data_IF_152040232209
#
_entry.id   IF_152040232209
#
_cell.length_a   1.000
_cell.length_b   1.000
_cell.length_c   1.000
_cell.angle_alpha   90.00
_cell.angle_beta   90.00
_cell.angle_gamma   90.00
#
_symmetry.space_group_name_H-M   'P 1'
#
loop_
_entity.id
_entity.type
_entity.pdbx_description
1 polymer ?
#
# COMPACT_ATOMS: atom_id res chain seq x y z
N UNK A 1 -49.29 -56.30 -6.16
CA UNK A 1 -47.75 -55.83 -5.45
C UNK A 1 -47.71 -54.84 -6.56
N UNK A 2 -47.69 -53.76 -5.92
CA UNK A 2 -47.08 -52.37 -6.94
C UNK A 2 -45.86 -51.66 -6.14
N UNK A 3 -45.12 -51.40 -7.21
CA UNK A 3 -44.09 -51.06 -6.87
C UNK A 3 -43.89 -50.08 -7.27
N UNK A 4 -43.47 -49.05 -5.88
CA UNK A 4 -43.03 -47.87 -5.95
C UNK A 4 -41.88 -47.05 -6.29
N UNK A 5 -41.46 -46.53 -7.14
CA UNK A 5 -40.24 -45.81 -7.53
C UNK A 5 -39.65 -44.40 -7.36
N UNK A 6 -39.09 -44.75 -5.58
CA UNK A 6 -38.77 -43.81 -5.25
C UNK A 6 -37.33 -43.13 -5.80
N UNK A 7 -37.67 -41.88 -6.73
CA UNK A 7 -36.94 -41.29 -7.26
C UNK A 7 -36.21 -40.15 -6.42
N UNK A 8 -35.05 -40.53 -5.94
CA UNK A 8 -34.36 -39.65 -5.03
C UNK A 8 -33.45 -38.34 -5.96
N UNK A 9 -33.90 -37.06 -5.75
CA UNK A 9 -33.35 -36.08 -6.36
C UNK A 9 -32.09 -35.88 -5.69
N UNK A 10 -31.14 -35.84 -6.14
CA UNK A 10 -29.99 -35.07 -5.46
C UNK A 10 -30.00 -33.37 -5.73
N UNK A 11 -30.05 -32.60 -5.16
CA UNK A 11 -29.98 -31.28 -5.21
C UNK A 11 -28.56 -31.23 -5.15
N UNK A 12 -27.89 -31.36 -6.73
CA UNK A 12 -25.84 -31.01 -6.84
C UNK A 12 -26.64 -29.22 -6.05
N UNK A 13 -26.53 -28.87 -5.44
CA UNK A 13 -25.91 -27.45 -4.52
C UNK A 13 -24.67 -26.80 -5.39
N UNK A 14 -24.38 -26.14 -6.50
CA UNK A 14 -23.72 -25.47 -6.98
C UNK A 14 -22.86 -24.58 -5.61
N UNK A 15 -21.78 -25.08 -5.06
CA UNK A 15 -21.04 -24.33 -4.07
C UNK A 15 -20.20 -23.31 -5.12
N UNK A 16 -20.84 -21.89 -5.59
CA UNK A 16 -19.88 -21.10 -6.33
C UNK A 16 -18.77 -20.85 -5.24
N UNK A 17 -17.84 -21.79 -5.74
CA UNK A 17 -16.42 -20.74 -5.30
C UNK A 17 -16.10 -19.48 -5.60
N UNK A 18 -16.67 -18.11 -5.36
CA UNK A 18 -15.76 -17.34 -5.73
C UNK A 18 -14.18 -17.13 -5.05
N UNK A 19 -13.58 -16.39 -6.28
CA UNK A 19 -12.67 -16.21 -6.22
C UNK A 19 -12.18 -14.72 -5.53
N UNK A 20 -11.38 -15.10 -4.67
CA UNK A 20 -12.06 -13.77 -3.30
C UNK A 20 -10.62 -12.46 -3.57
N UNK A 21 -9.86 -13.01 -4.56
CA UNK A 21 -8.50 -12.41 -5.23
C UNK A 21 -8.70 -11.79 -6.55
N UNK A 22 -9.29 -11.17 -7.02
CA UNK A 22 -9.23 -10.91 -8.61
C UNK A 22 -9.71 -9.61 -8.34
N UNK A 23 -8.38 -8.93 -9.40
CA UNK A 23 -7.96 -7.95 -10.29
C UNK A 23 -9.21 -7.50 -11.12
N UNK A 24 -9.99 -6.47 -11.05
CA UNK A 24 -10.96 -6.43 -12.33
C UNK A 24 -10.65 -4.65 -12.30
N UNK A 25 -10.72 -4.40 -13.64
CA UNK A 25 -10.55 -2.96 -14.02
C UNK A 25 -11.55 -1.61 -12.72
N UNK A 26 -11.10 -1.03 -12.36
CA UNK A 26 -11.77 0.17 -11.41
C UNK A 26 -12.43 0.93 -12.74
N UNK A 27 -13.99 0.68 -11.89
CA UNK A 27 -14.44 1.96 -12.99
C UNK A 27 -14.41 3.46 -12.62
N UNK A 28 -14.77 4.25 -14.01
CA UNK A 28 -14.41 5.68 -13.69
C UNK A 28 -12.65 5.94 -14.42
N UNK A 29 -11.82 4.91 -14.63
CA UNK A 29 -10.18 4.57 -14.93
C UNK A 29 -10.08 4.40 -16.28
N UNK A 30 -9.31 4.88 -16.90
CA UNK A 30 -8.70 4.05 -18.28
C UNK A 30 -8.04 2.40 -18.09
N UNK A 31 -8.61 1.79 -18.85
CA UNK A 31 -8.15 0.83 -18.74
C UNK A 31 -6.77 -0.01 -17.72
N UNK A 32 -5.48 0.16 -18.30
CA UNK A 32 -4.57 0.43 -17.51
C UNK A 32 -4.50 1.07 -16.32
N UNK A 33 -4.58 2.23 -15.94
CA UNK A 33 -5.12 2.84 -14.61
C UNK A 33 -6.28 2.46 -13.84
N UNK A 34 -7.60 1.50 -14.54
CA UNK A 34 -8.31 0.83 -13.82
C UNK A 34 -7.77 -0.33 -13.09
N UNK A 35 -6.83 -0.96 -13.95
CA UNK A 35 -5.94 -2.62 -13.03
C UNK A 35 -4.92 -1.88 -11.96
N UNK A 36 -4.41 -0.51 -12.56
CA UNK A 36 -3.28 -0.23 -11.40
C UNK A 36 -3.73 0.15 -9.94
N UNK A 37 -4.71 0.93 -10.08
CA UNK A 37 -5.85 1.16 -8.84
C UNK A 37 -6.02 -0.03 -7.63
N UNK A 38 -7.01 -1.07 -8.04
CA UNK A 38 -7.31 -1.91 -7.15
C UNK A 38 -5.83 -2.75 -6.79
N UNK A 39 -4.82 -2.56 -7.25
CA UNK A 39 -3.46 -3.36 -7.50
C UNK A 39 -2.80 -2.69 -6.15
N UNK A 40 -2.56 -1.40 -6.38
CA UNK A 40 -1.82 -0.41 -5.40
C UNK A 40 -2.96 -0.17 -4.13
N UNK A 41 -4.36 -0.40 -4.21
CA UNK A 41 -4.92 -0.38 -2.77
C UNK A 41 -4.94 -2.07 -2.20
N UNK A 42 -4.79 -2.91 -3.05
CA UNK A 42 -4.82 -4.48 -2.40
C UNK A 42 -3.35 -4.47 -1.96
N UNK A 43 -2.30 -3.97 -2.35
CA UNK A 43 -0.91 -3.50 -1.57
C UNK A 43 -1.26 -2.86 -0.10
N UNK A 44 -1.79 -1.66 -0.31
CA UNK A 44 -2.04 -0.86 0.99
C UNK A 44 -2.94 -1.58 2.35
N UNK A 45 -4.02 -2.28 1.77
CA UNK A 45 -4.83 -3.13 2.25
C UNK A 45 -4.25 -4.03 3.12
N UNK A 46 -3.26 -4.71 2.51
CA UNK A 46 -2.09 -6.06 3.05
C UNK A 46 -1.53 -5.48 4.15
N UNK A 47 -1.10 -3.80 4.04
CA UNK A 47 -0.27 -3.53 5.24
C UNK A 47 -0.72 -2.71 6.60
N UNK A 48 -2.08 -2.71 5.99
CA UNK A 48 -3.28 -1.59 7.16
C UNK A 48 -3.53 -3.02 7.63
N UNK A 49 -3.55 -3.76 7.24
CA UNK A 49 -4.48 -5.65 7.78
C UNK A 49 -3.36 -6.12 8.74
N UNK A 50 -1.84 -6.29 8.48
CA UNK A 50 -0.96 -6.30 9.00
C UNK A 50 -0.84 -5.67 10.59
N UNK A 51 -0.98 -4.49 10.24
CA UNK A 51 -0.61 -3.38 11.40
C UNK A 51 -1.15 -3.08 12.71
N UNK A 52 -2.65 -2.66 11.88
CA UNK A 52 -3.50 -1.91 12.67
C UNK A 52 -4.07 -1.95 13.65
N UNK A 53 -3.92 -3.28 14.95
CA UNK A 53 -4.02 -3.80 15.79
C UNK A 53 -2.71 -3.71 16.94
N UNK A 54 -1.55 -3.26 16.21
CA UNK A 54 -0.27 -2.88 17.10
C UNK A 54 -0.72 -1.65 17.97
N UNK A 55 -0.35 -2.15 18.99
CA UNK A 55 -0.04 -1.17 20.04
C UNK A 55 0.73 -0.62 20.22
N UNK A 56 1.63 0.67 20.91
CA UNK A 56 2.61 1.66 20.93
C UNK A 56 3.56 1.15 20.63
N UNK A 57 4.00 0.32 21.73
CA UNK A 57 5.48 -0.48 21.97
C UNK A 57 5.39 -1.34 20.84
N UNK A 58 4.45 -2.37 20.43
CA UNK A 58 5.16 -3.12 19.08
C UNK A 58 4.87 -2.12 17.68
N UNK A 59 4.43 -0.93 17.90
CA UNK A 59 4.49 0.28 16.77
C UNK A 59 6.26 0.05 16.46
N UNK A 60 6.46 0.49 18.39
CA UNK A 60 7.93 1.01 18.17
C UNK A 60 8.77 0.00 18.03
N UNK A 61 8.58 -1.27 18.11
CA UNK A 61 9.52 -2.31 18.02
C UNK A 61 10.58 -2.22 16.85
N UNK A 62 12.34 -2.46 17.63
CA UNK A 62 13.30 -2.04 16.79
C UNK A 62 14.20 -3.37 17.07
N UNK A 63 13.89 -4.58 15.66
CA UNK A 63 14.39 -5.83 15.86
C UNK A 63 15.89 -5.62 16.15
N UNK A 64 16.77 -4.58 15.67
CA UNK A 64 18.62 -4.17 15.88
C UNK A 64 18.46 -3.11 15.84
N UNK A 65 20.08 -2.55 16.29
CA UNK A 65 20.43 -1.14 16.48
C UNK A 65 20.49 -0.13 14.61
N UNK A 66 20.01 -1.08 13.84
CA UNK A 66 19.81 -0.69 12.00
C UNK A 66 18.76 -0.70 11.52
N UNK A 67 17.44 -1.53 12.40
CA UNK A 67 16.36 -1.28 12.07
C UNK A 67 15.93 -0.41 12.09
N UNK A 68 14.20 -0.39 11.50
CA UNK A 68 13.71 0.25 11.74
C UNK A 68 12.08 -0.07 11.94
N UNK A 69 11.30 1.31 12.73
CA UNK A 69 10.22 0.36 13.60
C UNK A 69 9.23 -0.07 12.47
N UNK A 70 8.31 -0.58 12.72
CA UNK A 70 6.95 -0.92 12.27
C UNK A 70 6.04 0.55 12.03
N UNK A 71 6.22 1.52 12.01
CA UNK A 71 5.50 3.19 12.40
C UNK A 71 6.02 3.92 11.18
N UNK A 72 8.09 3.46 11.51
CA UNK A 72 8.62 4.30 10.58
C UNK A 72 8.61 3.98 9.17
N UNK A 73 8.47 2.56 9.08
CA UNK A 73 7.90 1.79 7.46
C UNK A 73 6.68 2.22 6.98
N UNK A 74 5.60 2.01 7.88
CA UNK A 74 4.48 2.89 7.71
C UNK A 74 4.61 3.68 6.92
N UNK A 75 4.79 4.95 7.58
CA UNK A 75 5.49 6.83 7.12
C UNK A 75 6.04 6.42 6.25
N UNK A 76 7.84 6.14 6.35
CA UNK A 76 8.26 5.66 4.44
C UNK A 76 7.72 4.98 3.50
N UNK A 77 6.89 4.25 3.75
CA UNK A 77 5.39 3.94 2.01
C UNK A 77 4.58 5.56 2.05
N UNK A 78 4.61 5.77 2.92
CA UNK A 78 3.46 7.33 2.06
C UNK A 78 4.28 7.93 1.95
N UNK A 79 5.72 8.85 2.20
CA UNK A 79 6.79 9.77 1.65
C UNK A 79 7.18 8.87 0.71
N UNK A 80 7.45 7.73 0.03
CA UNK A 80 7.43 7.03 -1.48
C UNK A 80 6.41 7.32 -1.79
N UNK A 81 5.23 7.20 -1.75
CA UNK A 81 3.82 7.23 -2.49
C UNK A 81 3.59 9.01 -3.05
N UNK A 82 4.08 9.99 -1.59
CA UNK A 82 3.81 11.37 -1.89
C UNK A 82 5.01 11.75 -2.89
N UNK A 83 6.40 10.94 -2.76
CA UNK A 83 7.20 11.49 -3.83
C UNK A 83 7.06 11.29 -4.94
N UNK A 84 6.64 10.11 -5.42
CA UNK A 84 6.02 9.91 -6.97
C UNK A 84 4.81 10.67 -7.36
N UNK A 85 3.75 11.10 -6.34
CA UNK A 85 2.90 12.24 -6.76
C UNK A 85 3.74 13.22 -7.59
N UNK A 86 4.57 13.86 -6.60
CA UNK A 86 5.15 14.95 -6.98
C UNK A 86 5.89 14.99 -8.33
N UNK A 87 6.97 13.47 -8.79
CA UNK A 87 7.73 13.06 -9.87
C UNK A 87 6.64 13.01 -10.60
N UNK A 88 5.44 12.37 -10.86
CA UNK A 88 4.74 12.26 -12.07
C UNK A 88 3.39 12.80 -12.27
N UNK A 89 2.98 13.52 -11.44
CA UNK A 89 1.90 14.06 -11.95
C UNK A 89 2.34 15.62 -11.90
N UNK A 90 2.91 16.25 -10.86
CA UNK A 90 3.49 17.50 -10.91
C UNK A 90 4.90 18.00 -11.29
N UNK A 91 5.70 17.08 -11.71
CA UNK A 91 6.69 16.98 -12.60
C UNK A 91 7.73 17.87 -11.66
N UNK A 92 7.80 17.73 -10.33
CA UNK A 92 8.41 18.51 -9.28
C UNK A 92 9.06 17.71 -8.59
N UNK A 93 9.95 18.08 -7.33
CA UNK A 93 10.90 17.75 -6.16
C UNK A 93 10.09 18.60 -5.30
N UNK A 94 10.72 17.91 -3.69
CA UNK A 94 9.64 18.73 -2.42
C UNK A 94 10.52 19.53 -2.41
N UNK A 95 9.22 20.74 -1.98
CA UNK A 95 9.23 22.28 -1.93
C UNK A 95 10.18 22.34 -0.73
N UNK A 96 10.52 23.13 0.10
CA UNK A 96 11.28 23.91 1.50
C UNK A 96 10.18 23.28 2.36
N UNK A 97 9.25 23.24 1.93
CA UNK A 97 7.85 22.73 3.65
C UNK A 97 7.69 21.92 3.85
N UNK A 98 7.96 20.98 2.30
CA UNK A 98 7.29 19.39 1.80
C UNK A 98 9.26 18.87 2.35
N UNK A 99 9.84 19.06 1.92
CA UNK A 99 11.18 19.04 2.59
C UNK A 99 11.28 18.51 4.17
N UNK A 100 11.00 19.68 5.19
CA UNK A 100 10.67 19.80 6.59
C UNK A 100 10.07 18.45 6.82
N UNK A 101 9.10 18.04 5.97
CA UNK A 101 7.82 17.08 6.39
C UNK A 101 8.17 15.79 6.19
N UNK A 102 8.86 15.38 5.02
CA UNK A 102 9.21 13.66 4.45
C UNK A 102 10.26 13.66 4.20
N UNK A 103 11.48 14.71 4.12
CA UNK A 103 12.88 14.05 4.27
C UNK A 103 12.85 12.72 5.50
N UNK A 104 12.79 13.00 6.80
CA UNK A 104 13.11 12.23 7.42
C UNK A 104 12.76 10.91 7.31
N UNK A 105 11.17 10.64 7.34
CA UNK A 105 10.28 9.54 6.58
C UNK A 105 10.63 8.94 5.25
N UNK A 106 11.17 10.11 4.38
CA UNK A 106 12.02 9.35 3.37
C UNK A 106 13.25 8.57 3.30
N UNK A 107 14.02 9.17 4.19
CA UNK A 107 15.37 8.68 4.35
C UNK A 107 15.52 7.49 5.56
N UNK A 108 14.35 7.63 6.65
CA UNK A 108 14.58 6.54 7.45
C UNK A 108 15.84 6.85 8.52
N UNK A 109 15.99 6.00 9.11
CA UNK A 109 17.63 6.00 9.96
C UNK A 109 17.84 6.78 11.39
N UNK A 110 18.32 7.15 11.83
CA UNK A 110 18.46 7.34 13.28
C UNK A 110 17.26 8.74 13.77
N UNK A 111 17.50 9.35 12.84
CA UNK A 111 16.39 10.60 13.03
C UNK A 111 15.17 10.04 13.11
N UNK A 112 14.57 9.53 12.35
CA UNK A 112 13.21 8.62 12.49
C UNK A 112 12.93 7.77 13.65
N UNK A 113 14.36 7.22 13.90
CA UNK A 113 13.93 6.20 15.03
C UNK A 113 14.00 7.10 16.71
N UNK A 114 14.33 8.60 16.53
CA UNK A 114 14.06 9.25 17.64
C UNK A 114 12.98 10.12 17.55
N UNK A 115 12.68 10.43 16.24
CA UNK A 115 11.84 11.36 16.07
C UNK A 115 10.05 10.55 15.58
N UNK A 116 9.88 9.74 15.42
CA UNK A 116 8.93 9.17 15.55
C UNK A 116 8.53 7.75 16.26
N UNK A 117 9.14 7.68 17.71
CA UNK A 117 8.56 7.03 18.52
C UNK A 117 7.22 7.82 19.63
N UNK A 118 6.74 6.89 20.07
CA UNK A 118 5.51 7.38 20.92
C UNK A 118 4.02 7.56 20.01
N UNK A 119 4.16 7.05 19.02
CA UNK A 119 2.63 7.36 17.86
C UNK A 119 2.20 6.24 17.96
N UNK A 120 0.55 6.50 17.94
CA UNK A 120 -0.47 5.12 18.04
C UNK A 120 0.19 4.85 16.24
N UNK A 121 -0.70 3.59 16.08
CA UNK A 121 0.02 2.67 14.73
C UNK A 121 -0.87 3.68 13.72
N UNK A 122 -2.07 4.17 14.16
CA UNK A 122 -3.27 4.64 13.61
C UNK A 122 -2.97 6.08 12.92
N UNK A 123 -1.99 7.25 13.85
CA UNK A 123 -1.01 8.01 13.27
C UNK A 123 -0.90 8.16 11.48
N UNK A 124 0.11 6.71 11.64
CA UNK A 124 0.69 6.42 10.39
C UNK A 124 0.08 6.16 9.34
N UNK A 125 -0.95 5.16 9.32
CA UNK A 125 -1.95 4.67 8.85
C UNK A 125 -3.34 5.97 8.27
N UNK A 126 -2.89 6.78 9.19
CA UNK A 126 -3.82 8.46 8.74
C UNK A 126 -3.05 8.72 7.33
N UNK A 127 -1.79 9.03 7.77
CA UNK A 127 -1.12 9.81 7.26
C UNK A 127 -1.22 8.56 5.56
N UNK A 128 -0.79 7.70 5.71
CA UNK A 128 -0.74 6.92 4.75
C UNK A 128 -1.79 6.81 3.58
N UNK A 129 -3.20 6.90 4.69
CA UNK A 129 -4.48 6.50 3.81
C UNK A 129 -4.67 8.00 3.26
N UNK A 130 -4.10 9.28 3.77
CA UNK A 130 -4.69 10.58 3.00
C UNK A 130 -3.89 10.63 1.95
N UNK A 131 -2.63 10.00 1.98
CA UNK A 131 -1.32 10.04 0.79
C UNK A 131 -2.08 8.93 -0.36
N UNK A 132 -2.87 8.07 -0.35
CA UNK A 132 -3.44 6.80 -1.08
C UNK A 132 -4.36 7.86 -1.70
N UNK A 133 -5.62 8.50 -1.29
CA UNK A 133 -6.94 9.02 -1.38
C UNK A 133 -6.37 10.07 -2.37
N UNK A 134 -4.92 11.42 -2.05
CA UNK A 134 -4.28 11.86 -3.05
C UNK A 134 -4.22 11.44 -4.55
N UNK A 135 -3.65 10.08 -4.70
CA UNK A 135 -3.11 9.39 -5.51
C UNK A 135 -3.82 9.48 -6.35
N UNK A 136 -5.12 8.47 -5.91
CA UNK A 136 -6.48 8.02 -6.17
C UNK A 136 -7.29 9.64 -7.09
N UNK A 137 -7.21 10.88 -6.48
CA UNK A 137 -7.67 11.87 -6.92
C UNK A 137 -6.90 12.33 -8.67
N UNK A 138 -5.19 11.91 -8.26
CA UNK A 138 -4.63 12.42 -9.51
C UNK A 138 -4.96 11.31 -10.74
N UNK A 139 -5.15 9.97 -10.49
CA UNK A 139 -5.09 9.28 -11.43
C UNK A 139 -6.99 9.15 -12.00
N UNK A 140 -7.53 9.51 -11.45
CA UNK A 140 -8.93 9.95 -12.27
C UNK A 140 -8.70 10.86 -13.00
N UNK A 141 -7.57 11.91 -13.06
CA UNK A 141 -7.71 13.04 -14.51
C UNK A 141 -6.30 12.28 -15.27
N UNK A 142 -6.09 10.98 -15.37
CA UNK A 142 -5.09 10.66 -16.38
C UNK A 142 -5.42 9.71 -16.86
N UNK A 143 -5.13 9.29 -18.21
CA UNK A 143 -5.23 8.11 -19.36
C UNK A 143 -4.26 7.61 -18.92
N UNK A 144 -4.22 6.75 -19.97
CA UNK A 144 -3.32 5.11 -20.66
C UNK A 144 -2.18 5.97 -21.12
N UNK A 145 -2.37 6.87 -22.11
CA UNK A 145 -1.03 7.83 -22.85
C UNK A 145 -0.20 8.19 -22.20
N UNK A 146 -0.78 9.12 -20.74
CA UNK A 146 -0.22 9.57 -19.71
C UNK A 146 0.80 8.26 -18.94
N UNK A 147 0.27 7.06 -18.55
CA UNK A 147 0.87 6.10 -17.76
C UNK A 147 2.27 6.03 -18.66
N UNK A 148 2.01 5.64 -19.72
CA UNK A 148 3.12 5.23 -20.63
C UNK A 148 4.25 6.36 -21.06
N UNK A 149 4.06 7.77 -20.61
CA UNK A 149 4.83 8.77 -20.57
C UNK A 149 5.79 9.05 -19.82
N UNK A 150 7.02 9.15 -20.30
CA UNK A 150 8.06 9.89 -19.45
C UNK A 150 8.11 11.20 -19.35
N UNK A 151 8.23 11.89 -17.79
CA UNK A 151 7.93 12.91 -17.49
C UNK A 151 9.53 13.61 -18.33
N UNK A 152 9.58 14.69 -18.64
CA UNK A 152 11.02 15.25 -19.38
C UNK A 152 11.70 15.40 -18.50
N UNK A 153 13.23 15.08 -18.58
CA UNK A 153 13.86 14.99 -17.76
C UNK A 153 14.07 14.19 -16.81
N UNK A 154 13.36 12.76 -17.27
CA UNK A 154 13.38 11.82 -16.18
C UNK A 154 13.74 10.37 -16.90
N UNK A 155 14.43 9.42 -16.57
CA UNK A 155 14.32 8.46 -16.92
C UNK A 155 12.91 7.32 -17.08
N UNK A 156 12.71 7.30 -15.83
CA UNK A 156 11.51 6.06 -15.64
C UNK A 156 10.29 6.64 -16.06
N UNK A 157 9.46 6.05 -16.76
CA UNK A 157 7.90 6.42 -17.17
C UNK A 157 6.71 6.15 -15.86
N UNK A 158 5.97 6.59 -16.20
CA UNK A 158 4.67 7.09 -15.34
C UNK A 158 3.89 5.52 -14.86
N UNK A 159 4.39 4.67 -16.12
CA UNK A 159 4.00 3.32 -15.39
C UNK A 159 5.08 2.35 -14.50
N UNK A 160 6.16 2.32 -14.58
CA UNK A 160 7.27 2.11 -14.13
C UNK A 160 8.13 2.63 -12.77
N UNK A 161 7.29 4.31 -12.21
CA UNK A 161 7.38 4.73 -11.22
C UNK A 161 6.08 4.38 -10.42
N UNK A 162 4.76 3.80 -11.01
CA UNK A 162 3.64 3.53 -10.50
C UNK A 162 3.37 1.78 -9.80
N UNK A 163 4.52 1.01 -10.42
CA UNK A 163 5.14 -0.12 -10.72
C UNK A 163 5.75 -0.12 -9.10
N UNK A 164 6.93 0.77 -9.18
CA UNK A 164 7.75 0.51 -8.31
C UNK A 164 7.54 1.27 -6.83
N UNK A 165 6.02 1.92 -6.48
CA UNK A 165 5.54 2.29 -5.75
C UNK A 165 4.94 0.67 -4.99
N UNK A 166 4.06 0.21 -5.84
CA UNK A 166 3.53 -1.32 -5.27
C UNK A 166 4.48 -1.76 -4.83
N UNK A 167 5.46 -2.48 -5.94
CA UNK A 167 7.13 -3.29 -5.41
C UNK A 167 7.52 -2.89 -4.28
N UNK A 168 7.84 -1.70 -3.93
CA UNK A 168 8.26 -1.21 -2.33
C UNK A 168 7.66 -1.24 -1.65
N UNK A 169 6.01 -0.93 -1.24
CA UNK A 169 5.08 -1.78 -0.49
C UNK A 169 5.47 -3.43 -0.53
N UNK A 170 5.47 -3.80 -1.45
CA UNK A 170 5.54 -5.48 -1.33
C UNK A 170 6.60 -5.27 -0.16
N UNK A 171 7.60 -4.68 -0.67
CA UNK A 171 8.93 -5.18 -0.23
C UNK A 171 9.18 -4.94 1.64
N UNK A 172 8.64 -3.70 1.76
CA UNK A 172 8.61 -3.35 3.54
C UNK A 172 7.60 -3.96 3.89
N UNK A 173 6.50 -4.71 3.47
CA UNK A 173 5.60 -5.45 3.98
C UNK A 173 6.17 -6.76 4.60
N UNK A 174 7.20 -7.18 3.65
CA UNK A 174 8.12 -8.54 3.80
C UNK A 174 8.76 -8.31 5.27
N UNK A 175 9.33 -6.64 5.40
CA UNK A 175 10.31 -6.27 6.36
C UNK A 175 9.36 -5.98 7.84
N UNK A 176 8.25 -5.71 7.88
CA UNK A 176 6.95 -5.75 8.64
C UNK A 176 6.50 -6.60 9.15
N UNK A 177 6.58 -7.68 8.82
CA UNK A 177 6.09 -9.00 9.17
C UNK A 177 7.53 -9.58 9.73
N UNK A 178 8.48 -9.68 9.43
CA UNK A 178 9.60 -9.94 9.57
C UNK A 178 9.82 -9.38 11.06
N UNK A 179 9.43 -8.08 11.33
CA UNK A 179 9.33 -7.43 12.71
C UNK A 179 8.33 -7.64 13.96
N UNK A 180 7.12 -8.01 13.01
CA UNK A 180 5.83 -8.48 13.67
C UNK A 180 6.27 -9.79 14.65
N UNK A 181 6.72 -10.61 14.08
CA UNK A 181 6.93 -12.00 14.52
C UNK A 181 8.68 -12.22 15.71
N UNK A 182 8.80 -11.17 15.37
CA UNK A 182 10.27 -10.97 16.39
C UNK A 182 9.74 -10.34 17.76
N UNK A 183 8.61 -9.58 18.03
CA UNK A 183 8.25 -8.65 18.72
C UNK A 183 8.10 -9.74 20.01
N UNK A 184 8.13 -9.73 21.06
CA UNK A 184 8.23 -10.51 22.27
C UNK A 184 6.81 -11.00 22.56
N UNK A 185 6.63 -12.01 22.86
CA UNK A 185 4.94 -12.07 23.47
C UNK A 185 5.34 -11.54 25.33
N UNK A 186 3.73 -11.27 25.17
CA UNK A 186 3.50 -10.43 26.72
C UNK A 186 3.45 -11.16 27.51
#
# INVERSE_FOLDING_TARGET
MKTVLTILVCLMGTLSINAQNIIEPEEGYTPQIGILVPMLNDMKKRVEYTVKDLDIESTDFILDENANSIGTLVYHLAATEKFYQLYTFEKREFNKEETKEWSIPMTMGDDAREKFRGKPISYYLDIYTKTREKTLEYLKEKDDAWLASTPKGYRMNNHWSWYHVMEHQSSHLGQILLIKKRIPEK
#
